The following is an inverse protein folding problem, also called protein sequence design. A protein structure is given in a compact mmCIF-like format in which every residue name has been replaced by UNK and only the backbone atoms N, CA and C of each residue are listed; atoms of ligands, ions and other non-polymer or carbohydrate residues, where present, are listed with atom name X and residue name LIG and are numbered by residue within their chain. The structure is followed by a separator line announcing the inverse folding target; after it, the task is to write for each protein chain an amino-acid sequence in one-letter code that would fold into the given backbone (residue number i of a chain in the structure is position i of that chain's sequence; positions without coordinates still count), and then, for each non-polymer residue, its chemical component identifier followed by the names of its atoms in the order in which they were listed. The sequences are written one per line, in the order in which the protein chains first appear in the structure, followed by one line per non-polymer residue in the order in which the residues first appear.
data_IF_208669253548
#
_entry.id   IF_208669253548
#
_cell.length_a   1.000
_cell.length_b   1.000
_cell.length_c   1.000
_cell.angle_alpha   90.00
_cell.angle_beta   90.00
_cell.angle_gamma   90.00
#
_symmetry.space_group_name_H-M   'P 1'
#
loop_
_entity.id
_entity.type
_entity.pdbx_description
1 polymer ?
#
# COMPACT_ATOMS: atom_id res chain seq x y z
N UNK A 1 37.98 50.48 15.98
CA UNK A 1 36.05 49.98 16.06
C UNK A 1 36.40 49.00 17.50
N UNK A 2 35.80 49.25 18.19
CA UNK A 2 35.92 48.44 19.57
C UNK A 2 34.88 47.58 19.79
N UNK A 3 35.20 46.37 19.68
CA UNK A 3 33.90 45.03 19.86
C UNK A 3 34.13 44.11 20.89
N UNK A 4 33.24 43.83 21.54
CA UNK A 4 33.60 42.40 22.52
C UNK A 4 33.02 41.45 21.92
N UNK A 5 33.85 40.49 22.02
CA UNK A 5 34.15 39.14 21.44
C UNK A 5 33.54 37.98 22.76
N UNK A 6 32.00 37.79 23.06
CA UNK A 6 31.05 36.72 23.94
C UNK A 6 31.68 35.25 23.39
N UNK A 7 32.83 34.57 24.08
CA UNK A 7 33.22 33.61 24.08
C UNK A 7 32.56 32.59 25.09
N UNK A 8 31.78 31.55 24.74
CA UNK A 8 31.08 30.49 25.37
C UNK A 8 31.91 29.21 25.99
N UNK A 9 33.16 29.54 25.26
CA UNK A 9 34.26 28.42 25.84
C UNK A 9 34.05 27.93 27.06
N UNK A 10 33.41 28.57 28.48
CA UNK A 10 33.53 27.70 29.53
C UNK A 10 32.34 27.05 29.87
N UNK A 11 31.29 27.21 29.31
CA UNK A 11 29.87 26.50 29.17
C UNK A 11 29.90 25.12 28.96
N UNK A 12 30.56 24.34 29.23
CA UNK A 12 30.80 22.64 28.65
C UNK A 12 29.27 21.97 28.92
N UNK A 13 28.57 22.35 30.39
CA UNK A 13 27.28 21.83 30.52
C UNK A 13 26.44 22.45 29.91
N UNK A 14 26.19 24.29 29.62
CA UNK A 14 25.07 24.10 28.20
C UNK A 14 25.32 23.67 27.02
N UNK A 15 26.16 23.43 26.65
CA UNK A 15 26.48 22.93 25.61
C UNK A 15 25.88 21.15 25.66
N UNK A 16 26.23 20.62 27.03
CA UNK A 16 26.25 19.35 27.18
C UNK A 16 24.44 19.10 26.78
N UNK A 17 23.80 20.15 27.42
CA UNK A 17 22.22 19.98 28.06
C UNK A 17 21.57 20.54 26.38
N UNK A 18 22.47 21.33 25.92
CA UNK A 18 21.42 21.98 24.18
C UNK A 18 21.65 21.03 23.33
N UNK A 19 22.65 19.51 23.57
CA UNK A 19 23.37 18.41 22.89
C UNK A 19 22.13 16.87 23.05
N UNK A 20 22.02 17.23 24.27
CA UNK A 20 21.07 16.34 24.82
C UNK A 20 19.77 16.79 24.91
N UNK A 21 18.99 17.98 24.74
CA UNK A 21 17.41 18.44 24.62
C UNK A 21 17.57 18.35 22.93
N UNK A 22 18.50 18.63 22.07
CA UNK A 22 18.79 17.84 20.45
C UNK A 22 18.65 16.51 20.29
N UNK A 23 19.51 15.96 20.98
CA UNK A 23 19.09 14.28 20.99
C UNK A 23 17.24 14.04 21.58
N UNK A 24 17.11 14.03 22.20
CA UNK A 24 15.84 13.99 22.89
C UNK A 24 14.87 14.58 22.14
N UNK A 25 14.74 15.23 21.35
CA UNK A 25 13.88 15.80 20.33
C UNK A 25 13.53 14.97 18.96
N UNK A 26 15.10 15.13 18.27
CA UNK A 26 15.65 14.28 17.34
C UNK A 26 14.63 12.54 17.78
N UNK A 27 15.40 12.13 18.75
CA UNK A 27 14.47 10.70 19.20
C UNK A 27 12.47 10.73 18.96
N UNK A 28 12.42 12.20 19.86
CA UNK A 28 10.66 11.81 19.71
C UNK A 28 10.38 12.20 18.88
N UNK A 29 10.37 12.81 17.67
CA UNK A 29 10.44 13.20 16.33
C UNK A 29 10.24 11.61 15.64
N UNK A 30 11.65 10.84 15.65
CA UNK A 30 11.58 10.04 15.26
C UNK A 30 10.56 8.55 15.60
N UNK A 31 10.37 8.81 16.87
CA UNK A 31 9.05 7.67 17.55
C UNK A 31 8.05 8.08 16.69
N UNK A 32 7.25 9.83 16.75
CA UNK A 32 6.45 9.79 16.44
C UNK A 32 6.13 9.63 14.70
N UNK A 33 7.05 9.45 13.91
CA UNK A 33 7.48 9.00 12.24
C UNK A 33 6.93 7.89 12.26
N UNK A 34 7.53 6.79 13.22
CA UNK A 34 7.55 5.54 13.21
C UNK A 34 6.49 5.22 13.34
N UNK A 35 5.78 5.86 14.42
CA UNK A 35 4.06 5.36 14.95
C UNK A 35 2.93 5.38 14.08
N UNK A 36 3.54 6.60 13.27
CA UNK A 36 2.52 7.26 12.63
C UNK A 36 2.60 6.12 10.91
N UNK A 37 3.53 5.66 10.87
CA UNK A 37 4.01 4.85 9.71
C UNK A 37 3.28 3.73 9.99
N UNK A 38 3.99 3.02 11.15
CA UNK A 38 2.91 1.83 11.31
C UNK A 38 1.58 1.62 11.47
N UNK A 39 1.39 2.99 11.72
CA UNK A 39 -0.53 3.26 11.84
C UNK A 39 -1.36 3.17 10.35
N UNK A 40 -0.17 4.02 9.30
CA UNK A 40 -0.26 3.99 7.83
C UNK A 40 -0.40 2.82 7.22
N UNK A 41 0.37 1.67 7.95
CA UNK A 41 0.73 0.32 7.67
C UNK A 41 -0.59 -0.24 7.48
N UNK A 42 -0.69 0.03 9.11
CA UNK A 42 -2.15 -1.03 9.57
C UNK A 42 -3.59 -0.43 9.17
N UNK A 43 -3.74 0.77 8.69
CA UNK A 43 -4.89 0.93 8.14
C UNK A 43 -4.98 0.64 6.81
N UNK A 44 -3.91 1.20 5.66
CA UNK A 44 -3.28 0.37 4.61
C UNK A 44 -3.71 -1.21 4.57
N UNK A 45 -3.47 -2.29 5.51
CA UNK A 45 -3.92 -3.21 5.49
C UNK A 45 -5.40 -3.27 5.94
N UNK A 46 -6.07 -2.56 6.48
CA UNK A 46 -7.36 -3.04 6.60
C UNK A 46 -8.11 -2.78 5.59
N UNK A 47 -7.49 -1.62 4.84
CA UNK A 47 -8.30 -1.13 3.51
C UNK A 47 -8.31 -1.31 2.15
N UNK A 48 -7.03 -2.69 2.20
CA UNK A 48 -6.97 -3.35 1.03
C UNK A 48 -7.85 -5.11 1.22
N UNK A 49 -7.80 -4.97 -0.43
CA UNK A 49 -8.77 -6.40 -0.23
C UNK A 49 -8.39 -7.74 0.17
N UNK A 50 -9.48 -8.48 0.58
CA UNK A 50 -9.40 -9.78 0.92
C UNK A 50 -9.65 -11.03 -0.35
N UNK A 51 -8.58 -11.68 -0.78
CA UNK A 51 -9.05 -13.17 -1.91
C UNK A 51 -8.13 -13.81 -0.92
N UNK A 52 -6.40 -13.43 -1.47
CA UNK A 52 -5.29 -14.54 -0.85
C UNK A 52 -4.81 -14.01 0.15
N UNK A 53 -4.89 -12.81 0.65
CA UNK A 53 -4.79 -12.17 1.82
C UNK A 53 -2.67 -11.73 1.37
N UNK A 54 -2.26 -12.18 -0.04
CA UNK A 54 -1.16 -11.47 -0.44
C UNK A 54 -0.40 -10.31 -0.04
N UNK A 55 -1.63 -9.42 -0.69
CA UNK A 55 -1.82 -8.35 -1.48
C UNK A 55 -1.41 -7.16 0.55
N UNK A 56 -2.64 -7.94 1.69
CA UNK A 56 -2.31 -7.49 2.72
C UNK A 56 -0.78 -8.06 3.61
N UNK A 57 -0.72 -9.20 3.64
CA UNK A 57 0.86 -9.34 3.91
C UNK A 57 2.19 -9.01 3.33
N UNK A 58 2.06 -8.08 2.28
CA UNK A 58 2.90 -7.64 1.23
C UNK A 58 3.41 -5.97 1.66
N UNK A 59 1.71 -5.46 2.51
CA UNK A 59 2.45 -4.10 3.06
C UNK A 59 2.90 -3.68 4.19
N UNK A 60 4.01 -3.23 4.55
CA UNK A 60 5.38 -3.17 5.58
C UNK A 60 5.98 -1.85 5.85
N UNK A 61 5.97 -1.34 7.24
CA UNK A 61 6.82 -0.20 7.19
C UNK A 61 7.70 -0.44 7.35
N UNK A 62 8.86 0.71 6.94
CA UNK A 62 10.49 0.49 6.86
C UNK A 62 10.51 1.80 7.52
N UNK A 63 11.76 2.09 8.44
CA UNK A 63 12.21 3.26 8.82
C UNK A 63 13.77 3.44 8.10
N UNK A 64 14.20 4.49 7.87
CA UNK A 64 15.25 5.26 7.38
C UNK A 64 15.92 6.18 8.18
N UNK A 65 17.01 6.79 7.63
CA UNK A 65 17.49 7.97 8.70
C UNK A 65 17.52 7.89 9.46
N UNK A 66 17.95 6.90 10.57
CA UNK A 66 17.79 6.94 11.79
C UNK A 66 16.20 6.95 12.79
N UNK A 67 15.53 6.61 11.95
CA UNK A 67 13.75 6.43 12.11
C UNK A 67 12.95 7.87 12.22
N UNK A 68 13.74 9.09 11.12
CA UNK A 68 13.37 10.56 10.82
C UNK A 68 13.04 10.74 9.63
N UNK A 69 12.35 9.42 8.68
CA UNK A 69 12.41 9.00 7.32
C UNK A 69 11.22 7.47 7.53
N UNK A 70 9.48 7.36 7.40
CA UNK A 70 8.83 6.44 7.75
C UNK A 70 8.56 6.25 6.30
N UNK A 71 8.62 5.21 5.58
CA UNK A 71 8.16 4.86 4.54
C UNK A 71 6.82 3.33 4.62
N UNK A 72 5.93 3.20 3.54
CA UNK A 72 5.36 1.85 3.51
C UNK A 72 5.66 1.51 2.62
N UNK A 73 6.00 0.26 2.17
CA UNK A 73 5.95 -0.28 0.54
C UNK A 73 5.02 -1.84 0.79
N UNK A 74 4.80 -1.77 -0.85
CA UNK A 74 3.61 -2.39 -1.04
C UNK A 74 4.43 -4.26 -1.84
N UNK A 75 4.62 -5.20 -1.71
CA UNK A 75 5.67 -5.66 -2.54
C UNK A 75 4.75 -6.52 -3.32
N UNK A 76 3.66 -6.54 -3.31
CA UNK A 76 2.68 -7.07 -4.60
C UNK A 76 2.78 -6.70 -5.80
N UNK A 77 3.20 -6.90 -6.72
CA UNK A 77 3.40 -5.88 -8.22
C UNK A 77 2.39 -5.39 -8.73
N UNK A 78 1.02 -6.04 -8.67
CA UNK A 78 -0.18 -5.39 -8.88
C UNK A 78 -0.60 -4.60 -7.55
N UNK A 79 -0.20 -4.52 -6.70
CA UNK A 79 -0.59 -3.48 -5.69
C UNK A 79 -1.03 -1.80 -6.43
N UNK A 80 -0.37 -1.05 -7.19
CA UNK A 80 -0.98 -0.11 -7.85
C UNK A 80 -2.08 -0.02 -8.72
N UNK A 81 -1.78 -1.08 -9.52
CA UNK A 81 -3.38 -1.64 -10.37
C UNK A 81 -4.66 -1.85 -9.27
N UNK A 82 -4.37 -2.16 -8.02
CA UNK A 82 -5.39 -2.27 -7.22
C UNK A 82 -5.95 -0.73 -6.88
N UNK A 83 -4.96 -0.39 -6.32
CA UNK A 83 -5.06 1.11 -5.46
C UNK A 83 -5.73 2.40 -7.01
N UNK A 84 -5.46 2.34 -7.98
CA UNK A 84 -5.95 2.85 -9.00
C UNK A 84 -6.37 2.20 -10.36
N UNK A 85 -6.58 1.08 -9.92
CA UNK A 85 -7.71 0.34 -11.47
C UNK A 85 -6.67 0.16 -12.95
N UNK A 86 -7.71 -0.03 -13.16
CA UNK A 86 -7.07 -0.38 -14.88
C UNK A 86 -7.97 -0.21 -16.02
N UNK A 87 -7.16 0.17 -17.04
CA UNK A 87 -8.33 0.29 -18.20
C UNK A 87 -8.71 1.65 -18.50
N UNK A 88 -9.89 1.31 -18.74
CA UNK A 88 -10.95 2.76 -18.64
C UNK A 88 -11.18 3.09 -17.37
N UNK A 89 -11.39 2.24 -16.39
CA UNK A 89 -11.56 2.77 -15.30
C UNK A 89 -10.46 3.26 -13.74
N UNK A 90 -8.96 3.55 -14.66
CA UNK A 90 -8.25 4.31 -14.13
C UNK A 90 -9.00 5.28 -13.05
N UNK A 91 -8.73 5.88 -12.00
CA UNK A 91 -9.12 6.66 -11.17
C UNK A 91 -7.51 7.21 -10.48
N UNK A 92 -7.48 8.46 -10.32
CA UNK A 92 -5.84 8.68 -9.88
C UNK A 92 -6.60 9.93 -9.26
N UNK A 93 -6.39 10.19 -7.93
CA UNK A 93 -6.77 10.86 -6.93
C UNK A 93 -5.83 12.16 -7.75
N UNK A 94 -6.35 13.65 -7.13
CA UNK A 94 -5.37 14.82 -7.61
C UNK A 94 -4.21 14.50 -6.96
N UNK A 95 -2.94 14.91 -7.17
CA UNK A 95 -1.61 15.20 -6.98
C UNK A 95 -0.56 13.93 -6.60
N UNK A 96 -1.72 12.91 -7.51
CA UNK A 96 -0.74 11.33 -7.37
C UNK A 96 -0.34 10.94 -8.83
N UNK A 97 -0.77 11.94 -10.14
CA UNK A 97 -0.53 12.19 -11.37
C UNK A 97 1.11 11.04 -11.80
N UNK A 98 1.99 12.02 -10.99
CA UNK A 98 3.23 11.29 -11.25
C UNK A 98 3.54 9.77 -10.85
N UNK A 99 3.30 9.34 -9.39
CA UNK A 99 3.13 8.30 -8.82
C UNK A 99 2.70 7.34 -9.94
N UNK A 100 1.54 7.68 -9.86
CA UNK A 100 0.31 6.43 -11.18
C UNK A 100 1.13 6.16 -12.74
N UNK A 101 1.81 7.42 -13.05
CA UNK A 101 2.41 6.80 -14.13
C UNK A 101 3.50 6.20 -14.39
N UNK A 102 4.27 5.69 -13.47
CA UNK A 102 5.23 5.00 -12.77
C UNK A 102 4.81 3.55 -13.65
N UNK A 103 3.65 3.25 -13.02
CA UNK A 103 3.46 1.99 -13.73
C UNK A 103 2.27 1.82 -14.54
N UNK A 104 2.04 3.15 -15.50
CA UNK A 104 1.53 3.13 -16.45
C UNK A 104 2.46 1.72 -17.65
N UNK A 105 1.61 0.80 -18.50
CA UNK A 105 2.16 0.36 -19.53
C UNK A 105 2.91 -1.07 -19.36
N UNK A 106 3.37 -1.05 -17.85
CA UNK A 106 4.01 -1.94 -17.40
C UNK A 106 3.40 -3.45 -17.53
N UNK A 107 3.59 -4.48 -18.10
CA UNK A 107 2.71 -5.45 -18.09
C UNK A 107 3.59 -6.79 -17.15
N UNK A 108 3.06 -7.68 -16.22
CA UNK A 108 3.40 -8.98 -15.98
C UNK A 108 3.12 -10.01 -16.48
N UNK A 109 3.70 -11.07 -17.16
CA UNK A 109 2.99 -12.53 -17.37
C UNK A 109 2.99 -12.38 -18.53
N UNK A 110 2.43 -14.11 -19.15
CA UNK A 110 1.60 -13.90 -20.67
C UNK A 110 -0.09 -13.95 -20.37
N UNK A 111 -0.12 -13.87 -21.79
CA UNK A 111 -1.86 -14.09 -21.30
C UNK A 111 -2.26 -15.91 -21.40
N UNK A 112 -1.74 -16.59 -21.53
CA UNK A 112 -1.95 -18.10 -21.17
C UNK A 112 -1.80 -17.64 -19.50
N UNK A 113 -0.78 -17.46 -19.09
CA UNK A 113 -0.92 -17.35 -17.81
C UNK A 113 -2.31 -17.02 -16.99
N UNK A 114 -2.40 -15.79 -17.76
CA UNK A 114 -3.66 -14.88 -16.83
C UNK A 114 -4.67 -15.71 -16.93
N UNK A 115 -5.03 -16.21 -18.20
CA UNK A 115 -5.91 -17.41 -18.31
C UNK A 115 -6.26 -18.47 -17.50
N UNK A 116 -4.78 -19.32 -17.42
CA UNK A 116 -4.75 -20.19 -16.23
C UNK A 116 -5.03 -19.63 -14.92
N UNK A 117 -4.86 -18.71 -14.42
CA UNK A 117 -5.21 -17.83 -12.83
C UNK A 117 -6.72 -17.90 -12.63
N UNK A 118 -7.38 -17.42 -13.79
CA UNK A 118 -8.62 -17.23 -13.71
C UNK A 118 -9.33 -18.58 -13.83
N UNK A 119 -9.05 -19.73 -15.05
CA UNK A 119 -9.69 -20.82 -14.64
C UNK A 119 -9.26 -21.58 -13.35
N UNK A 120 -8.26 -21.15 -12.77
CA UNK A 120 -8.06 -21.40 -11.22
C UNK A 120 -9.30 -21.02 -10.27
N UNK A 121 -9.47 -19.60 -10.50
CA UNK A 121 -10.10 -18.81 -9.77
C UNK A 121 -11.58 -19.00 -9.95
N UNK A 122 -12.18 -19.37 -11.39
CA UNK A 122 -13.34 -19.53 -12.09
C UNK A 122 -13.88 -20.99 -10.82
N UNK A 123 -13.01 -21.97 -11.02
CA UNK A 123 -12.93 -23.48 -10.27
C UNK A 123 -13.08 -22.98 -9.36
N UNK A 124 -12.40 -22.45 -8.20
CA UNK A 124 -12.50 -22.34 -7.06
C UNK A 124 -13.91 -21.30 -6.63
N UNK A 125 -14.39 -20.96 -7.13
CA UNK A 125 -15.71 -19.89 -7.18
C UNK A 125 -16.66 -20.67 -7.64
N UNK A 126 -16.85 -21.95 -8.47
CA UNK A 126 -17.52 -22.44 -8.85
C UNK A 126 -19.04 -21.81 -9.76
N UNK A 127 -18.04 -21.16 -10.41
CA UNK A 127 -19.36 -20.02 -11.85
C UNK A 127 -19.50 -20.95 -12.74
N UNK A 128 -18.72 -22.05 -13.38
CA UNK A 128 -18.94 -22.39 -14.25
C UNK A 128 -19.51 -23.79 -14.22
N UNK A 129 -20.19 -24.56 -15.01
CA UNK A 129 -20.93 -25.99 -15.34
C UNK A 129 -22.02 -25.88 -14.36
N UNK A 130 -22.36 -27.25 -14.29
CA UNK A 130 -23.93 -27.75 -14.16
C UNK A 130 -23.76 -28.31 -12.82
N UNK A 131 -24.86 -27.78 -12.10
CA UNK A 131 -24.98 -28.42 -10.84
C UNK A 131 -26.20 -29.31 -10.55
N UNK A 132 -26.38 -29.99 -9.87
CA UNK A 132 -27.22 -30.92 -9.35
C UNK A 132 -28.05 -30.22 -8.48
N UNK A 133 -29.38 -29.66 -8.86
CA UNK A 133 -30.27 -28.96 -7.56
C UNK A 133 -30.63 -29.66 -6.24
N UNK A 134 -30.41 -31.40 -6.32
CA UNK A 134 -30.66 -32.22 -5.22
C UNK A 134 -29.13 -31.85 -4.45
N UNK A 135 -28.35 -32.22 -4.98
CA UNK A 135 -27.09 -32.49 -4.39
C UNK A 135 -25.96 -31.28 -4.09
N UNK A 136 -26.57 -30.53 -5.17
CA UNK A 136 -25.29 -29.56 -5.59
C UNK A 136 -24.22 -29.87 -5.51
N UNK A 137 -23.54 -31.02 -6.06
CA UNK A 137 -22.51 -31.60 -6.54
C UNK A 137 -22.40 -30.88 -8.11
N UNK A 138 -21.38 -30.93 -8.70
CA UNK A 138 -21.04 -30.16 -10.07
C UNK A 138 -20.87 -31.53 -10.74
N UNK A 139 -21.82 -31.32 -11.95
CA UNK A 139 -22.19 -32.60 -12.76
C UNK A 139 -20.64 -32.41 -14.01
N UNK A 140 -20.76 -33.55 -14.78
CA UNK A 140 -19.28 -34.08 -16.09
C UNK A 140 -18.33 -34.64 -15.26
N UNK A 141 -17.38 -35.19 -16.35
CA UNK A 141 -15.92 -35.40 -16.29
C UNK A 141 -14.95 -34.29 -15.68
N UNK A 142 -13.99 -34.75 -15.31
CA UNK A 142 -12.73 -33.87 -14.72
C UNK A 142 -12.64 -32.94 -16.47
N UNK A 143 -12.74 -33.62 -17.15
CA UNK A 143 -12.02 -32.97 -18.64
C UNK A 143 -12.95 -31.95 -19.32
N UNK A 144 -14.49 -32.65 -18.84
CA UNK A 144 -15.89 -31.32 -19.28
C UNK A 144 -15.77 -30.24 -18.39
N UNK A 145 -15.71 -30.63 -16.92
CA UNK A 145 -15.54 -29.57 -15.79
C UNK A 145 -14.35 -28.49 -16.19
N UNK A 146 -13.18 -29.00 -16.49
CA UNK A 146 -11.98 -27.91 -16.51
C UNK A 146 -12.37 -27.17 -18.21
N UNK A 147 -12.73 -28.05 -19.19
CA UNK A 147 -12.84 -26.89 -20.73
C UNK A 147 -14.20 -25.85 -20.21
N UNK A 148 -15.30 -26.62 -19.57
CA UNK A 148 -15.86 -25.37 -18.92
C UNK A 148 -15.73 -24.29 -17.95
N UNK A 149 -14.65 -24.80 -17.08
CA UNK A 149 -13.67 -23.42 -16.65
C UNK A 149 -13.32 -21.88 -17.52
N UNK A 150 -12.33 -23.30 -18.32
CA UNK A 150 -11.62 -22.44 -18.95
C UNK A 150 -12.28 -21.34 -20.39
N UNK A 151 -13.55 -22.09 -20.40
CA UNK A 151 -14.16 -20.98 -21.55
C UNK A 151 -14.79 -19.90 -21.24
N UNK A 152 -15.25 -19.80 -19.28
CA UNK A 152 -15.67 -18.92 -19.14
C UNK A 152 -14.66 -18.24 -18.59
N UNK A 153 -13.05 -18.31 -18.20
CA UNK A 153 -12.32 -17.88 -17.60
C UNK A 153 -11.66 -17.13 -19.01
N UNK A 154 -11.65 -17.79 -20.36
CA UNK A 154 -11.50 -17.08 -21.46
C UNK A 154 -12.34 -15.81 -22.05
N UNK A 155 -13.37 -16.07 -21.95
CA UNK A 155 -14.52 -14.68 -21.90
C UNK A 155 -14.93 -14.04 -20.43
N UNK A 156 -14.30 -13.94 -19.38
CA UNK A 156 -13.90 -12.92 -18.50
C UNK A 156 -12.69 -12.24 -18.61
N UNK A 157 -11.52 -13.03 -19.26
CA UNK A 157 -10.33 -12.35 -19.35
C UNK A 157 -10.57 -10.99 -20.87
N UNK A 158 -11.57 -11.91 -21.71
CA UNK A 158 -11.57 -10.35 -22.63
C UNK A 158 -12.25 -9.16 -21.79
N UNK A 159 -13.73 -9.63 -21.16
CA UNK A 159 -14.31 -8.62 -20.51
C UNK A 159 -13.37 -7.53 -19.79
N UNK A 160 -12.06 -8.68 -18.40
CA UNK A 160 -11.60 -7.60 -17.78
C UNK A 160 -10.80 -6.87 -18.60
N UNK A 161 -10.06 -7.36 -19.81
CA UNK A 161 -9.17 -6.74 -21.01
C UNK A 161 -9.53 -5.04 -21.50
N UNK A 162 -10.97 -5.51 -22.18
CA UNK A 162 -11.90 -4.64 -22.43
C UNK A 162 -12.05 -3.45 -21.62
N UNK A 163 -12.53 -4.03 -20.20
CA UNK A 163 -13.65 -3.00 -19.11
C UNK A 163 -12.50 -2.61 -17.90
N UNK A 164 -11.41 -3.09 -18.05
CA UNK A 164 -10.58 -3.17 -16.67
C UNK A 164 -11.31 -3.45 -15.42
N UNK A 165 -10.09 -3.39 -14.62
CA UNK A 165 -10.84 -3.63 -12.74
C UNK A 165 -11.25 -2.11 -12.28
N UNK A 166 -11.91 -2.10 -11.57
CA UNK A 166 -12.45 -0.94 -10.75
C UNK A 166 -11.17 -0.60 -9.29
N UNK A 167 -11.00 0.61 -9.02
CA UNK A 167 -9.67 0.81 -8.09
C UNK A 167 -10.55 0.90 -7.02
N UNK A 168 -9.49 0.39 -5.70
CA UNK A 168 -9.96 -0.05 -4.37
C UNK A 168 -8.63 0.28 -3.57
N UNK A 169 -8.60 1.91 -3.39
CA UNK A 169 -7.61 2.38 -3.18
C UNK A 169 -7.53 2.29 -1.76
N UNK A 170 -5.94 1.82 -1.05
CA UNK A 170 -6.07 1.60 0.34
C UNK A 170 -4.63 1.55 0.99
N UNK A 171 -3.65 2.20 0.01
CA UNK A 171 -2.50 3.24 0.83
C UNK A 171 -3.10 4.81 0.66
N UNK A 172 -3.41 5.55 -0.39
CA UNK A 172 -3.66 6.88 -0.40
C UNK A 172 -4.45 7.25 0.42
N UNK A 173 -5.38 6.73 0.78
CA UNK A 173 -6.68 7.43 2.03
C UNK A 173 -6.20 6.84 3.29
N UNK A 174 -5.00 6.10 3.47
CA UNK A 174 -4.67 5.56 4.65
C UNK A 174 -3.42 6.83 5.08
N UNK A 175 -2.60 7.41 3.77
CA UNK A 175 -1.53 7.92 4.18
C UNK A 175 -2.11 9.49 4.57
N UNK A 176 -3.32 9.79 3.59
CA UNK A 176 -3.85 11.05 3.69
C UNK A 176 -4.68 11.79 5.28
N UNK A 177 -5.32 10.26 5.74
CA UNK A 177 -6.11 10.64 6.44
C UNK A 177 -4.98 11.05 7.89
N UNK A 178 -3.48 10.20 7.84
CA UNK A 178 -2.74 9.98 8.85
C UNK A 178 -1.44 11.32 8.73
N UNK A 179 -1.52 12.14 7.40
CA UNK A 179 -0.89 13.12 7.23
C UNK A 179 -0.78 14.25 8.38
N UNK A 180 -2.41 15.13 8.19
CA UNK A 180 -2.42 15.62 9.23
C UNK A 180 -2.59 15.57 10.65
N UNK A 181 -2.84 14.68 11.12
CA UNK A 181 -1.99 14.03 12.95
C UNK A 181 -0.92 13.92 13.24
N UNK A 182 -0.36 13.56 11.76
CA UNK A 182 1.31 13.65 12.11
C UNK A 182 1.66 15.12 12.47
N UNK A 183 1.59 15.72 11.52
CA UNK A 183 2.07 17.02 11.73
C UNK A 183 1.37 17.72 12.84
N UNK A 184 -0.05 17.33 13.41
CA UNK A 184 -0.45 17.73 14.48
C UNK A 184 0.28 17.77 15.75
N UNK A 185 0.88 16.37 16.06
CA UNK A 185 1.06 15.36 16.93
C UNK A 185 3.19 16.00 17.50
N UNK A 186 3.83 16.48 15.96
CA UNK A 186 5.41 16.91 15.43
C UNK A 186 5.33 18.77 15.85
N UNK A 187 3.38 19.15 15.98
CA UNK A 187 4.22 20.81 16.20
C UNK A 187 3.87 20.72 17.41
N UNK A 188 2.85 19.88 18.01
CA UNK A 188 3.21 19.83 19.67
C UNK A 188 4.06 19.30 20.29
N UNK A 189 4.74 18.43 20.05
CA UNK A 189 6.20 18.13 20.33
C UNK A 189 7.14 19.81 20.33
N UNK A 190 7.56 19.67 19.50
CA UNK A 190 8.69 21.18 19.02
C UNK A 190 7.72 22.29 20.04
N UNK A 191 6.55 22.51 20.02
CA UNK A 191 6.31 23.47 21.25
C UNK A 191 6.04 23.23 22.88
N UNK A 192 6.29 21.81 22.75
CA UNK A 192 6.68 21.47 24.04
C UNK A 192 7.81 21.71 24.97
N UNK A 193 9.17 21.71 23.93
CA UNK A 193 10.65 21.16 24.36
C UNK A 193 10.79 22.64 24.50
N UNK A 194 10.57 23.75 23.31
CA UNK A 194 10.53 25.35 23.72
C UNK A 194 10.56 25.79 24.98
#
# INVERSE_FOLDING_TARGET
MAGFALNLSGMDNLTKRLKTLQDDLTKGVAEEISASTLKIERDAKRNAPVNLGTLRQGIHAESTLNGLTGKVVVDAPYGAYVEFGTGGKVSIPSGYESFASQFRGKSGGTMEEFIQALTLWVRKKGLAGTYSVKSGKRLGSKSVRQNQDEKLARFLAIKILRNGIRPQPFLIPAYETEKPLLFKRLTRLLNAKS
#
